data_IF_342888766000
#
_entry.id   IF_342888766000
#
_cell.length_a   1.000
_cell.length_b   1.000
_cell.length_c   1.000
_cell.angle_alpha   90.00
_cell.angle_beta   90.00
_cell.angle_gamma   90.00
#
_symmetry.space_group_name_H-M   'P 1'
#
loop_
_entity.id
_entity.type
_entity.pdbx_description
1 polymer ?
#
# COMPACT_ATOMS: atom_id res chain seq x y z
N UNK A 1 -5.60 7.38 0.28
CA UNK A 1 -6.61 8.05 0.42
C UNK A 1 -6.93 8.49 2.25
N UNK A 2 -7.33 9.35 2.50
CA UNK A 2 -7.80 9.60 3.78
C UNK A 2 -8.80 9.19 4.65
N UNK A 3 -8.64 7.74 5.51
CA UNK A 3 -9.55 6.71 5.59
C UNK A 3 -11.06 7.24 6.34
N UNK A 4 -10.95 9.02 6.59
CA UNK A 4 -12.27 9.38 7.15
C UNK A 4 -13.06 9.92 5.85
N UNK A 5 -12.94 9.67 4.58
CA UNK A 5 -13.50 9.72 3.55
C UNK A 5 -14.25 8.23 3.43
N UNK A 6 -13.91 6.83 3.19
CA UNK A 6 -14.22 5.36 3.42
C UNK A 6 -15.33 5.63 4.63
N UNK A 7 -14.77 5.89 5.65
CA UNK A 7 -15.93 5.90 6.96
C UNK A 7 -17.14 6.49 6.94
N UNK A 8 -16.96 8.39 5.93
CA UNK A 8 -18.07 8.60 5.63
C UNK A 8 -18.73 8.04 4.49
N UNK A 9 -18.29 7.40 3.46
CA UNK A 9 -19.25 6.62 2.48
C UNK A 9 -19.85 5.50 2.96
N UNK A 10 -19.10 4.37 4.36
CA UNK A 10 -20.01 3.37 4.59
C UNK A 10 -20.95 3.76 5.62
N UNK A 11 -20.93 4.83 6.27
CA UNK A 11 -21.82 5.39 6.87
C UNK A 11 -23.24 5.71 6.41
N UNK A 12 -23.39 5.69 4.77
CA UNK A 12 -24.36 5.92 4.14
C UNK A 12 -25.43 4.76 3.86
N UNK A 13 -24.31 3.84 3.68
CA UNK A 13 -25.01 2.73 3.49
C UNK A 13 -25.57 2.44 2.34
N UNK A 14 -24.74 3.05 1.35
CA UNK A 14 -25.58 2.90 -0.51
C UNK A 14 -25.25 1.38 -0.37
N UNK A 15 -26.48 0.88 -1.18
CA UNK A 15 -26.58 -0.72 -2.07
C UNK A 15 -25.93 -0.73 -3.53
N UNK A 16 -24.99 -1.68 -3.15
CA UNK A 16 -23.75 -1.87 -4.36
C UNK A 16 -22.26 -1.11 -3.96
N UNK A 17 -21.72 -0.97 -2.73
CA UNK A 17 -21.02 0.18 -2.58
C UNK A 17 -20.38 -0.57 -0.84
N UNK A 18 -19.36 -1.33 -1.33
CA UNK A 18 -18.56 -1.84 -0.58
C UNK A 18 -16.77 -0.98 -0.05
N UNK A 19 -16.25 -1.20 1.01
CA UNK A 19 -15.12 -1.24 1.69
C UNK A 19 -14.06 -1.67 1.18
N UNK A 20 -13.09 -1.84 0.18
CA UNK A 20 -12.06 -2.57 0.44
C UNK A 20 -11.09 -1.66 0.89
N UNK A 21 -10.53 -2.16 2.31
CA UNK A 21 -9.22 -2.21 2.74
C UNK A 21 -7.72 -2.24 2.25
N UNK A 22 -6.79 -1.56 1.53
CA UNK A 22 -6.05 -1.86 0.82
C UNK A 22 -4.43 -1.31 1.71
N UNK A 23 -3.43 -1.49 1.47
CA UNK A 23 -2.38 -1.02 2.03
C UNK A 23 -1.40 -0.16 1.01
N UNK A 24 -1.70 0.90 1.19
CA UNK A 24 -0.42 2.13 0.43
C UNK A 24 0.76 2.10 1.31
N UNK A 25 1.90 2.46 0.35
CA UNK A 25 3.30 2.68 0.56
C UNK A 25 3.34 4.37 1.36
N UNK A 26 4.43 4.22 1.90
CA UNK A 26 4.53 5.32 2.58
C UNK A 26 5.81 5.96 2.73
N UNK A 27 6.78 6.87 1.98
CA UNK A 27 7.94 7.03 2.10
C UNK A 27 8.43 8.05 3.14
N UNK A 28 8.84 8.36 3.93
CA UNK A 28 9.30 9.34 5.04
C UNK A 28 10.27 9.95 4.64
N UNK A 29 11.27 9.27 3.97
CA UNK A 29 12.54 10.34 3.84
C UNK A 29 12.32 10.69 2.01
N UNK A 30 11.11 10.54 1.56
CA UNK A 30 11.02 11.37 0.12
C UNK A 30 12.39 11.15 -0.89
N UNK A 31 12.09 12.14 -1.80
CA UNK A 31 12.86 11.93 -2.95
C UNK A 31 14.69 11.63 -1.99
N UNK A 32 14.84 12.15 -1.36
CA UNK A 32 16.09 11.72 -0.78
C UNK A 32 17.05 10.53 -1.10
N UNK A 33 15.57 9.20 -0.80
CA UNK A 33 15.88 7.70 -0.39
C UNK A 33 15.38 7.08 -1.98
N UNK A 34 14.28 7.97 -2.73
CA UNK A 34 13.66 7.57 -3.70
C UNK A 34 14.31 6.40 -5.07
N UNK A 35 15.52 7.21 -5.09
CA UNK A 35 16.53 6.09 -6.09
C UNK A 35 17.20 4.98 -5.55
N UNK A 36 16.96 4.87 -4.42
CA UNK A 36 17.80 3.85 -3.80
C UNK A 36 16.61 2.84 -3.36
N UNK A 37 15.34 3.06 -2.65
CA UNK A 37 14.09 2.21 -2.47
C UNK A 37 13.02 2.00 -3.65
N UNK A 38 13.31 2.85 -4.56
CA UNK A 38 12.31 2.60 -6.23
C UNK A 38 10.67 2.96 -5.57
N UNK A 39 10.00 2.10 -6.22
CA UNK A 39 8.56 2.28 -5.88
C UNK A 39 7.84 1.37 -6.28
N UNK A 40 6.27 1.03 -5.79
CA UNK A 40 5.65 -0.02 -6.24
C UNK A 40 4.50 0.69 -7.00
N UNK A 41 3.67 -0.14 -8.07
CA UNK A 41 2.39 0.13 -8.97
C UNK A 41 1.34 -0.01 -7.95
N UNK A 42 0.62 0.06 -8.64
CA UNK A 42 -1.13 0.23 -8.28
C UNK A 42 -1.28 -1.26 -7.27
N UNK A 43 -1.09 -2.11 -7.92
CA UNK A 43 -1.23 -3.75 -7.64
C UNK A 43 0.00 -4.15 -6.51
N UNK A 44 0.66 -3.03 -5.57
CA UNK A 44 1.30 -3.04 -4.60
C UNK A 44 2.47 -4.15 -5.15
N UNK A 45 2.74 -4.04 -6.40
CA UNK A 45 4.56 -4.72 -6.61
C UNK A 45 5.37 -3.64 -7.06
N UNK A 46 6.65 -4.10 -6.62
CA UNK A 46 7.95 -3.39 -6.93
C UNK A 46 8.12 -2.89 -8.35
N UNK A 47 8.78 -2.44 -8.80
CA UNK A 47 9.24 -1.63 -10.13
C UNK A 47 10.24 -1.00 -10.30
N UNK A 48 10.93 -0.48 -9.42
CA UNK A 48 12.09 0.06 -9.08
C UNK A 48 13.16 -0.33 -8.01
N UNK A 49 14.46 -0.38 -7.95
CA UNK A 49 14.92 0.00 -6.54
C UNK A 49 15.26 -1.47 -5.60
N UNK A 50 14.99 -0.96 -4.31
CA UNK A 50 14.77 -2.14 -3.28
C UNK A 50 13.46 -2.79 -3.86
N UNK A 51 12.39 -1.88 -3.57
CA UNK A 51 10.65 -2.57 -3.51
C UNK A 51 11.20 -3.62 -4.83
N UNK A 52 11.77 -3.36 -6.21
CA UNK A 52 12.10 -4.56 -7.40
C UNK A 52 12.62 -5.76 -7.02
N UNK A 53 13.51 -5.34 -6.48
CA UNK A 53 14.92 -6.36 -5.99
C UNK A 53 14.34 -7.48 -4.89
N UNK A 54 13.45 -6.72 -4.11
CA UNK A 54 13.30 -7.92 -2.77
C UNK A 54 11.71 -8.12 -3.11
N UNK A 55 11.16 -8.02 -3.55
CA UNK A 55 9.40 -7.70 -4.22
C UNK A 55 8.50 -9.52 -3.93
N UNK A 56 9.90 -10.02 -3.70
CA UNK A 56 9.40 -11.67 -3.44
C UNK A 56 9.12 -11.77 -1.57
N UNK A 57 10.28 -10.55 -1.37
CA UNK A 57 10.64 -11.17 0.24
C UNK A 57 8.86 -9.83 1.21
N UNK A 58 8.76 -8.74 0.09
CA UNK A 58 8.48 -7.74 0.59
C UNK A 58 6.43 -7.89 0.03
N UNK A 59 6.36 -8.54 -0.81
CA UNK A 59 5.04 -8.90 -1.11
C UNK A 59 4.54 -9.93 0.18
N UNK A 60 5.01 -10.95 0.60
CA UNK A 60 4.75 -11.90 1.30
C UNK A 60 3.59 -12.81 0.83
N UNK A 61 3.06 -13.55 2.00
CA UNK A 61 2.17 -14.47 1.26
C UNK A 61 0.65 -13.42 1.09
N UNK A 62 -0.48 -13.93 0.35
CA UNK A 62 -1.31 -13.17 0.06
C UNK A 62 -2.16 -14.07 1.10
N UNK A 63 -2.64 -13.32 2.27
CA UNK A 63 -3.84 -13.48 2.98
C UNK A 63 -4.73 -13.57 2.47
N UNK A 64 -5.92 -14.13 2.51
CA UNK A 64 -6.94 -13.85 1.60
C UNK A 64 -7.99 -13.02 2.04
N UNK A 65 -7.64 -11.39 2.99
CA UNK A 65 -8.57 -10.57 3.53
C UNK A 65 -7.38 -9.51 4.36
N UNK A 66 -6.10 -9.59 4.85
CA UNK A 66 -5.76 -8.09 4.89
C UNK A 66 -4.12 -8.40 5.12
N UNK A 67 -3.94 -7.13 4.07
CA UNK A 67 -2.48 -7.16 4.10
C UNK A 67 -2.14 -5.63 4.87
N UNK A 68 -1.62 -5.73 5.84
CA UNK A 68 -0.91 -4.71 6.55
C UNK A 68 0.52 -4.38 6.54
N UNK A 69 0.69 -3.69 5.52
CA UNK A 69 2.26 -3.95 5.17
C UNK A 69 3.31 -2.69 5.30
N UNK A 70 3.50 -2.14 6.63
CA UNK A 70 4.40 -1.04 6.83
C UNK A 70 5.97 -1.25 6.80
N UNK A 71 6.40 -0.65 5.63
CA UNK A 71 7.88 -0.23 5.39
C UNK A 71 8.56 0.98 6.32
N UNK A 72 8.89 0.84 7.00
CA UNK A 72 9.57 2.08 7.69
C UNK A 72 10.92 1.50 7.49
N UNK A 73 11.40 2.80 6.84
CA UNK A 73 12.84 2.27 6.46
C UNK A 73 12.77 3.60 6.94
N UNK A 74 13.78 3.30 7.55
CA UNK A 74 14.66 3.77 9.21
C UNK A 74 16.17 4.82 8.38
#
# INVERSE_FOLDING_TARGET
MNPSIGEYIHKLKLPGISLRQESRRYYPAGQVTAHVIGVTNIDSQGIEGVEKSFDRWLTGKPASGLSVKTVLAA
#
